data_IF_091790372690
#
_entry.id   IF_091790372690
#
_cell.length_a   1.000
_cell.length_b   1.000
_cell.length_c   1.000
_cell.angle_alpha   90.00
_cell.angle_beta   90.00
_cell.angle_gamma   90.00
#
_symmetry.space_group_name_H-M   'P 1'
#
loop_
_entity.id
_entity.type
_entity.pdbx_description
1 polymer ?
#
# COMPACT_ATOMS: atom_id res chain seq x y z
N UNK A 1 -1.47 8.47 -6.59
CA UNK A 1 -2.36 7.57 -5.88
C UNK A 1 -3.34 8.18 -5.19
N UNK A 2 -4.80 7.93 -5.04
CA UNK A 2 -5.97 8.30 -4.49
C UNK A 2 -6.19 7.12 -3.78
N UNK A 3 -6.26 8.11 -2.22
CA UNK A 3 -6.44 7.29 -0.89
C UNK A 3 -5.00 6.83 -0.39
N UNK A 4 -4.22 7.08 -0.40
CA UNK A 4 -2.84 7.18 0.37
C UNK A 4 -2.59 8.42 0.87
N UNK A 5 -3.31 8.74 2.06
CA UNK A 5 -2.87 10.12 2.72
C UNK A 5 -1.34 9.74 3.54
N UNK A 6 -1.11 11.31 3.98
CA UNK A 6 0.09 11.14 4.59
C UNK A 6 -0.53 10.04 5.49
N UNK A 7 -1.02 9.84 6.99
CA UNK A 7 -1.05 8.88 7.47
C UNK A 7 -0.74 7.91 7.29
N UNK A 8 -1.60 6.69 5.82
CA UNK A 8 -1.29 5.97 5.67
C UNK A 8 0.28 5.81 4.91
N UNK A 9 0.99 7.02 4.37
CA UNK A 9 2.32 6.91 3.84
C UNK A 9 2.87 6.53 4.93
N UNK A 10 2.95 7.10 6.13
CA UNK A 10 3.70 6.71 7.28
C UNK A 10 3.69 5.45 7.85
N UNK A 11 2.55 5.08 7.90
CA UNK A 11 1.81 3.54 8.15
C UNK A 11 2.84 2.75 7.25
N UNK A 12 2.76 2.78 5.98
CA UNK A 12 3.58 2.24 5.24
C UNK A 12 5.05 1.64 5.23
N UNK A 13 5.23 2.99 6.17
CA UNK A 13 7.06 3.01 6.01
C UNK A 13 7.34 2.28 7.43
N UNK A 14 6.42 2.09 8.43
CA UNK A 14 6.73 2.11 9.06
C UNK A 14 6.23 0.25 9.53
N UNK A 15 5.56 -0.02 8.39
CA UNK A 15 5.69 -2.32 8.36
C UNK A 15 6.62 -1.98 7.46
N UNK A 16 7.37 -1.21 7.03
CA UNK A 16 8.34 -1.80 5.79
C UNK A 16 7.85 -1.99 4.38
N UNK A 17 7.25 -1.01 4.31
CA UNK A 17 6.91 -0.59 2.60
C UNK A 17 7.03 1.07 2.77
N UNK A 18 8.45 0.90 1.92
CA UNK A 18 8.88 2.36 2.13
C UNK A 18 9.00 2.95 0.27
N UNK A 19 8.49 1.82 -0.89
CA UNK A 19 9.04 1.94 -1.54
C UNK A 19 7.25 1.23 -2.79
N UNK A 20 7.17 1.79 -3.92
CA UNK A 20 5.66 0.98 -5.06
C UNK A 20 5.85 -0.64 -4.83
N UNK A 21 7.62 -1.04 -5.46
CA UNK A 21 7.79 -2.50 -5.63
C UNK A 21 7.15 -3.21 -4.24
N UNK A 22 7.94 -2.74 -3.03
CA UNK A 22 7.69 -3.13 -1.46
C UNK A 22 6.14 -3.16 -1.14
N UNK A 23 5.20 -2.33 -1.85
CA UNK A 23 3.90 -2.19 -1.86
C UNK A 23 3.14 -3.33 -2.66
N UNK A 24 3.65 -3.70 -3.98
CA UNK A 24 3.28 -4.37 -5.07
C UNK A 24 3.65 -6.05 -4.42
N UNK A 25 4.94 -5.87 -3.90
CA UNK A 25 5.34 -7.96 -3.62
C UNK A 25 4.76 -7.42 -1.93
N UNK A 26 3.87 -6.56 -1.36
CA UNK A 26 3.58 -7.24 0.21
C UNK A 26 1.89 -8.08 0.10
N UNK A 27 1.75 -8.54 1.02
CA UNK A 27 0.39 -9.17 1.38
C UNK A 27 -0.50 -8.23 1.74
N UNK A 28 -1.73 -7.83 0.15
CA UNK A 28 -2.81 -6.93 0.96
C UNK A 28 -3.65 -7.18 2.35
N UNK A 29 -3.78 -8.36 2.75
CA UNK A 29 -4.65 -8.75 4.22
C UNK A 29 -3.13 -8.57 5.55
N UNK A 30 -2.28 -8.84 5.21
CA UNK A 30 -0.85 -8.66 5.75
C UNK A 30 -1.11 -7.31 6.30
N UNK A 31 -0.58 -6.24 5.64
CA UNK A 31 -0.08 -4.95 5.52
C UNK A 31 -2.45 -4.01 5.68
N UNK A 32 -3.38 -4.88 5.45
CA UNK A 32 -4.05 -4.23 6.07
C UNK A 32 -4.21 -4.16 7.37
N UNK A 33 -4.29 -5.50 7.96
CA UNK A 33 -3.85 -6.03 9.79
C UNK A 33 -3.02 -5.30 10.49
N UNK A 34 -1.66 -4.97 9.43
CA UNK A 34 -0.94 -3.96 10.43
C UNK A 34 -1.13 -2.46 10.60
N UNK A 35 -2.04 -2.23 9.49
CA UNK A 35 -2.32 -0.90 9.40
C UNK A 35 -3.39 -0.94 9.54
N UNK A 36 -4.15 0.12 10.85
CA UNK A 36 -5.56 0.65 11.43
C UNK A 36 -5.92 1.42 10.08
N UNK A 37 -7.19 1.26 10.21
CA UNK A 37 -8.41 1.92 9.35
C UNK A 37 -8.29 1.58 7.77
N UNK A 38 -6.97 0.24 7.45
CA UNK A 38 -6.75 -0.07 5.72
C UNK A 38 -7.56 -1.54 5.95
N UNK A 39 -8.23 -1.41 4.81
CA UNK A 39 -9.05 -2.79 4.00
C UNK A 39 -7.89 -3.50 3.12
N UNK A 40 -7.68 -4.75 3.25
CA UNK A 40 -7.32 -5.52 1.83
C UNK A 40 -7.31 -4.76 0.64
N UNK A 41 -8.78 -4.37 0.31
CA UNK A 41 -9.54 -3.68 -0.62
C UNK A 41 -8.49 -2.71 -1.05
N UNK A 42 -8.62 -1.72 -0.37
CA UNK A 42 -8.20 -0.74 -0.53
C UNK A 42 -6.33 -0.72 -0.79
N UNK A 43 -5.35 -1.81 0.10
CA UNK A 43 -4.45 -2.11 -0.56
C UNK A 43 -4.24 -2.27 -1.86
N UNK A 44 -5.39 -3.12 -2.36
CA UNK A 44 -4.93 -3.91 -3.77
C UNK A 44 -5.64 -2.73 -4.52
N UNK A 45 -6.26 -1.81 -4.86
CA UNK A 45 -6.37 -1.22 -5.26
C UNK A 45 -4.88 0.32 -5.34
N UNK A 46 -4.33 0.37 -4.47
CA UNK A 46 -3.32 1.10 -4.67
C UNK A 46 -1.56 0.02 -5.10
N UNK A 47 -1.78 -1.05 -4.77
CA UNK A 47 -1.15 -2.45 -5.86
C UNK A 47 -1.41 -2.31 -7.09
N UNK A 48 -2.44 -1.89 -7.69
CA UNK A 48 -3.41 -2.16 -9.00
C UNK A 48 -2.69 -0.47 -9.34
N UNK A 49 -2.86 0.26 -8.89
CA UNK A 49 -2.39 1.87 -8.64
C UNK A 49 -0.60 1.52 -9.21
N UNK A 50 0.11 1.25 -8.58
CA UNK A 50 1.46 1.07 -8.37
C UNK A 50 2.02 0.14 -9.39
N UNK A 51 1.47 -0.78 -9.88
CA UNK A 51 1.47 -1.66 -11.26
C UNK A 51 1.60 -0.77 -12.26
N UNK A 52 0.63 -0.07 -12.39
CA UNK A 52 -0.03 0.47 -13.70
C UNK A 52 1.11 1.80 -13.95
N UNK A 53 1.95 2.46 -12.31
CA UNK A 53 2.77 3.50 -12.41
C UNK A 53 4.51 2.88 -12.48
N UNK A 54 4.55 1.14 -12.87
CA UNK A 54 5.81 0.64 -12.46
C UNK A 54 5.78 0.33 -14.27
N UNK A 55 5.04 0.43 -15.20
CA UNK A 55 4.63 -0.13 -16.33
C UNK A 55 4.56 0.86 -17.03
N UNK A 56 4.65 2.27 -16.48
CA UNK A 56 4.99 3.47 -17.51
C UNK A 56 5.86 3.80 -17.91
#
# INVERSE_FOLDING_TARGET
MKGIGTGTAKNLIKVGVGSVEELVSSDPEQLASKISGVSSKMVLEWQTSAKALLSA
#
